data_IF_373186537593
#
_entry.id   IF_373186537593
#
_cell.length_a   1.000
_cell.length_b   1.000
_cell.length_c   1.000
_cell.angle_alpha   90.00
_cell.angle_beta   90.00
_cell.angle_gamma   90.00
#
_symmetry.space_group_name_H-M   'P 1'
#
loop_
_entity.id
_entity.type
_entity.pdbx_description
1 polymer ?
#
# COMPACT_ATOMS: atom_id res chain seq x y z
N UNK A 1 24.17 -13.63 -2.85
CA UNK A 1 24.69 -14.79 -1.85
C UNK A 1 24.20 -15.14 -0.89
N UNK A 2 23.55 -15.97 -0.05
CA UNK A 2 22.87 -16.07 1.10
C UNK A 2 24.26 -16.62 1.95
N UNK A 3 24.60 -16.14 3.06
CA UNK A 3 25.24 -17.26 4.07
C UNK A 3 24.47 -16.76 5.18
N UNK A 4 25.20 -17.81 6.01
CA UNK A 4 24.97 -17.41 7.42
C UNK A 4 24.61 -16.26 8.78
N UNK A 5 25.10 -15.17 7.72
CA UNK A 5 25.09 -13.73 8.65
C UNK A 5 23.43 -13.41 8.24
N UNK A 6 22.65 -14.15 7.42
CA UNK A 6 21.29 -13.33 6.61
C UNK A 6 20.78 -14.36 7.93
N UNK A 7 20.01 -13.04 8.64
CA UNK A 7 19.02 -13.33 9.74
C UNK A 7 17.57 -13.60 9.25
N UNK A 8 17.11 -12.56 7.92
CA UNK A 8 16.13 -12.59 7.35
C UNK A 8 15.86 -12.30 6.19
N UNK A 9 15.11 -12.55 5.10
CA UNK A 9 14.52 -11.95 3.42
C UNK A 9 13.44 -11.42 3.71
N UNK A 10 13.31 -9.76 3.53
CA UNK A 10 12.06 -9.38 3.54
C UNK A 10 11.10 -8.77 1.66
N UNK A 11 10.89 -9.35 1.76
CA UNK A 11 9.51 -9.14 0.63
C UNK A 11 8.04 -8.85 0.54
N UNK A 12 7.74 -8.08 -0.56
CA UNK A 12 6.39 -8.00 -0.51
C UNK A 12 6.25 -9.38 -1.99
N UNK A 13 4.63 -9.75 -1.97
CA UNK A 13 4.64 -10.67 -2.98
C UNK A 13 2.85 -10.77 -2.92
N UNK A 14 1.97 -9.93 -3.71
CA UNK A 14 2.23 -9.18 -5.10
C UNK A 14 3.88 -7.95 -4.32
N UNK A 15 4.72 -8.04 -5.36
CA UNK A 15 5.40 -6.94 -5.17
C UNK A 15 5.41 -5.39 -5.28
N UNK A 16 6.07 -4.20 -5.13
CA UNK A 16 5.64 -2.87 -5.23
C UNK A 16 5.55 -2.46 -6.50
N UNK A 17 5.67 -3.31 -7.26
CA UNK A 17 5.84 -3.03 -9.42
C UNK A 17 4.45 -3.53 -9.28
N UNK A 18 3.44 -4.38 -8.65
CA UNK A 18 2.33 -5.03 -9.01
C UNK A 18 2.60 -6.31 -9.66
N UNK A 19 3.55 -6.72 -9.29
CA UNK A 19 3.86 -8.15 -10.12
C UNK A 19 3.77 -9.38 -9.43
N UNK A 20 3.87 -10.37 -9.47
CA UNK A 20 3.29 -11.82 -8.24
C UNK A 20 4.67 -12.42 -8.60
N UNK A 21 5.61 -12.72 -7.69
CA UNK A 21 6.78 -13.42 -7.76
C UNK A 21 6.68 -14.75 -7.74
N UNK A 22 6.75 -15.48 -8.91
CA UNK A 22 6.57 -16.67 -9.70
C UNK A 22 7.71 -17.44 -9.05
N UNK A 23 8.58 -17.43 -8.36
CA UNK A 23 10.04 -17.81 -8.13
C UNK A 23 10.26 -17.78 -6.27
N UNK A 24 8.94 -17.61 -6.25
CA UNK A 24 8.80 -17.41 -4.34
C UNK A 24 9.31 -18.59 -3.85
N UNK A 25 8.58 -19.82 -4.24
CA UNK A 25 9.15 -20.75 -3.77
C UNK A 25 10.60 -21.09 -3.42
N UNK A 26 11.36 -21.02 -4.68
CA UNK A 26 13.21 -21.03 -4.98
C UNK A 26 13.60 -20.29 -3.93
N UNK A 27 13.16 -19.16 -3.75
CA UNK A 27 13.76 -18.05 -3.11
C UNK A 27 13.43 -18.52 -1.29
N UNK A 28 12.20 -19.24 -0.86
CA UNK A 28 12.02 -19.22 0.10
C UNK A 28 13.03 -20.39 0.38
N UNK A 29 12.96 -21.67 -0.23
CA UNK A 29 14.08 -22.85 -0.04
C UNK A 29 15.48 -22.37 -0.07
N UNK A 30 15.78 -21.03 -0.94
CA UNK A 30 17.30 -20.82 -1.01
C UNK A 30 17.77 -19.82 0.61
N UNK A 31 16.30 -19.19 1.32
CA UNK A 31 16.53 -18.35 2.78
C UNK A 31 16.63 -19.38 3.50
N UNK A 32 15.78 -20.44 3.58
CA UNK A 32 15.69 -21.41 4.55
C UNK A 32 17.17 -22.38 4.49
N UNK A 33 17.56 -22.58 3.18
CA UNK A 33 18.96 -23.53 3.25
C UNK A 33 19.89 -22.62 4.03
N UNK A 34 20.00 -20.86 3.61
CA UNK A 34 21.15 -20.39 4.97
C UNK A 34 20.86 -20.18 6.48
N UNK A 35 19.71 -20.93 6.99
CA UNK A 35 19.10 -21.07 7.91
C UNK A 35 18.64 -19.57 8.83
N UNK A 36 17.86 -18.38 7.70
CA UNK A 36 17.17 -17.15 7.66
C UNK A 36 15.82 -17.73 7.52
N UNK A 37 15.13 -16.42 8.13
CA UNK A 37 13.68 -16.65 7.74
C UNK A 37 12.99 -15.54 6.49
N UNK A 38 12.25 -15.97 6.38
CA UNK A 38 11.44 -14.95 5.01
C UNK A 38 10.14 -14.28 5.90
N UNK A 39 10.50 -13.36 5.89
CA UNK A 39 8.94 -12.27 6.01
C UNK A 39 8.89 -11.65 4.76
N UNK A 40 7.36 -11.49 4.91
CA UNK A 40 6.22 -11.04 3.88
C UNK A 40 5.87 -9.70 4.16
N UNK A 41 6.13 -8.17 3.67
CA UNK A 41 5.13 -7.08 4.18
C UNK A 41 3.78 -7.60 3.43
N UNK A 42 2.88 -7.92 4.12
CA UNK A 42 0.66 -7.85 3.41
C UNK A 42 0.93 -7.08 3.16
N UNK A 43 1.32 -5.42 3.20
CA UNK A 43 0.29 -4.64 2.81
C UNK A 43 -0.16 -4.80 0.55
N UNK A 44 0.19 -5.34 0.33
CA UNK A 44 0.09 -6.24 -0.80
C UNK A 44 -0.81 -7.19 -1.19
N UNK A 45 -1.90 -7.81 0.46
CA UNK A 45 -2.35 -9.11 0.70
C UNK A 45 -3.94 -8.80 -0.31
N UNK A 46 -4.51 -7.65 -0.19
CA UNK A 46 -5.68 -7.60 -1.56
C UNK A 46 -5.72 -8.54 -2.60
N UNK A 47 -4.73 -8.24 -3.66
CA UNK A 47 -4.19 -9.25 -4.59
C UNK A 47 -4.18 -10.51 -4.37
N UNK A 48 -4.32 -11.13 -3.69
CA UNK A 48 -3.72 -13.07 -3.26
C UNK A 48 -5.03 -13.04 -1.97
N UNK A 49 -5.84 -12.14 -1.45
CA UNK A 49 -6.78 -12.42 -0.43
C UNK A 49 -7.88 -13.71 -0.74
N UNK A 50 -7.72 -14.84 -0.29
CA UNK A 50 -8.98 -15.95 -0.52
C UNK A 50 -8.01 -16.86 -1.65
N UNK A 51 -6.80 -16.43 -2.40
CA UNK A 51 -6.42 -16.88 -3.25
C UNK A 51 -5.16 -18.17 -2.95
N UNK A 52 -3.98 -17.22 -2.11
CA UNK A 52 -2.91 -18.05 -2.05
C UNK A 52 -2.67 -17.91 -0.42
N UNK A 53 -2.35 -19.25 0.34
CA UNK A 53 -1.98 -19.12 1.76
C UNK A 53 -0.57 -18.71 1.41
N UNK A 54 -0.40 -17.42 2.61
CA UNK A 54 1.53 -17.26 2.90
C UNK A 54 2.28 -18.18 3.35
N UNK A 55 1.87 -19.28 4.19
CA UNK A 55 2.51 -20.38 4.71
C UNK A 55 2.80 -21.16 3.45
N UNK A 56 2.45 -21.33 2.56
CA UNK A 56 2.01 -22.34 1.45
C UNK A 56 3.43 -22.07 0.38
N UNK A 57 4.02 -20.69 0.41
CA UNK A 57 4.66 -20.04 -0.11
C UNK A 57 6.11 -20.03 1.14
N UNK A 58 6.20 -20.53 1.86
CA UNK A 58 7.18 -20.67 3.02
C UNK A 58 7.81 -19.58 3.71
N UNK A 59 6.40 -18.65 4.03
CA UNK A 59 6.47 -17.05 4.62
C UNK A 59 6.36 -17.60 5.81
N UNK A 60 7.65 -17.22 7.02
CA UNK A 60 7.71 -17.42 7.87
C UNK A 60 6.70 -16.61 9.10
N UNK A 61 7.16 -15.14 8.63
CA UNK A 61 6.41 -14.00 9.29
C UNK A 61 5.70 -13.28 8.31
N UNK A 62 4.60 -12.42 8.62
CA UNK A 62 3.71 -11.64 7.90
C UNK A 62 3.07 -10.54 8.74
N UNK A 63 3.32 -9.14 8.49
CA UNK A 63 2.56 -8.54 9.15
C UNK A 63 0.90 -8.14 8.11
N UNK A 64 0.02 -7.41 8.15
CA UNK A 64 -1.26 -7.60 7.54
C UNK A 64 -1.70 -6.09 7.87
N UNK A 65 -1.97 -5.31 6.63
CA UNK A 65 -2.73 -3.70 7.28
C UNK A 65 -3.75 -3.66 6.94
N UNK A 66 -4.58 -3.83 8.22
CA UNK A 66 -6.38 -3.81 8.26
C UNK A 66 -6.58 -2.82 7.36
N UNK A 67 -5.89 -1.15 7.58
CA UNK A 67 -6.27 -0.03 7.35
C UNK A 67 -5.70 0.24 5.50
N UNK A 68 -6.14 -0.82 4.92
CA UNK A 68 -5.52 -1.61 4.06
C UNK A 68 -6.33 -2.40 3.40
N UNK A 69 -6.29 -3.65 3.39
CA UNK A 69 -6.98 -5.27 2.73
C UNK A 69 -8.09 -5.33 3.56
N UNK A 70 -8.48 -4.39 4.70
CA UNK A 70 -9.52 -5.52 5.93
C UNK A 70 -10.72 -4.10 6.07
N UNK A 71 -11.04 -2.86 5.11
CA UNK A 71 -11.85 -2.08 5.11
C UNK A 71 -11.82 -1.21 6.45
N UNK A 72 -11.00 -0.99 7.13
CA UNK A 72 -10.77 -0.37 7.68
C UNK A 72 -10.24 1.49 7.62
N UNK A 73 -10.70 2.51 7.95
CA UNK A 73 -10.86 3.71 7.06
C UNK A 73 -9.02 4.12 7.21
N UNK A 74 -8.53 4.80 6.65
CA UNK A 74 -7.49 5.58 6.43
C UNK A 74 -7.20 6.55 7.02
N UNK A 75 -8.22 7.91 7.88
CA UNK A 75 -8.41 8.10 8.65
C UNK A 75 -7.67 9.97 8.34
N UNK A 76 -6.70 10.05 6.75
CA UNK A 76 -5.67 11.12 6.66
C UNK A 76 -4.63 10.77 7.24
N UNK A 77 -4.31 9.78 7.51
CA UNK A 77 -3.15 8.94 7.50
C UNK A 77 -2.90 8.41 9.07
N UNK A 78 -4.38 8.08 9.68
CA UNK A 78 -4.48 6.89 10.44
C UNK A 78 -5.66 7.42 11.10
N UNK A 79 -5.89 6.31 12.30
CA UNK A 79 -4.84 5.49 12.82
C UNK A 79 -4.82 4.45 11.97
N UNK A 80 -3.70 3.08 12.15
CA UNK A 80 -3.89 1.68 11.51
C UNK A 80 -3.66 0.73 12.93
N UNK A 81 -3.76 -0.53 11.64
CA UNK A 81 -3.66 -1.57 13.17
C UNK A 81 -2.35 -2.72 11.67
N UNK A 82 -1.67 -3.49 12.40
CA UNK A 82 -0.83 -4.42 12.07
C UNK A 82 -0.41 -5.39 12.65
N UNK A 83 -1.58 -6.54 12.47
CA UNK A 83 -1.45 -7.62 13.13
C UNK A 83 -0.68 -9.08 11.88
N UNK A 84 0.45 -9.23 13.12
CA UNK A 84 1.56 -10.36 12.59
C UNK A 84 1.14 -11.76 13.00
N UNK A 85 1.41 -12.25 11.78
CA UNK A 85 1.00 -13.59 11.76
C UNK A 85 2.36 -14.44 11.71
N UNK A 86 2.69 -15.49 12.12
CA UNK A 86 4.08 -16.07 12.60
C UNK A 86 3.53 -17.56 12.86
N UNK A 87 4.76 -18.51 11.78
CA UNK A 87 4.77 -19.57 11.93
C UNK A 87 4.82 -20.07 13.49
N UNK A 88 4.80 -21.55 13.61
CA UNK A 88 5.07 -22.17 14.65
C UNK A 88 6.67 -22.00 15.21
N UNK A 89 7.33 -21.88 14.51
CA UNK A 89 9.04 -21.75 14.83
C UNK A 89 9.04 -20.42 15.43
N UNK A 90 8.16 -19.13 15.18
CA UNK A 90 8.32 -18.10 16.08
C UNK A 90 7.39 -17.72 16.98
N UNK A 91 6.56 -18.51 16.89
CA UNK A 91 5.42 -18.79 18.01
C UNK A 91 6.03 -18.31 19.46
N UNK A 92 7.17 -19.01 20.07
CA UNK A 92 7.79 -18.63 21.26
C UNK A 92 8.19 -17.05 21.38
N UNK A 93 8.17 -16.35 20.47
CA UNK A 93 8.66 -15.33 20.69
C UNK A 93 7.55 -14.13 20.42
N UNK A 94 6.40 -14.46 20.36
CA UNK A 94 5.24 -13.97 19.78
C UNK A 94 4.90 -12.99 21.19
N UNK A 95 4.69 -11.44 20.62
CA UNK A 95 4.29 -10.36 21.49
C UNK A 95 2.98 -10.44 22.59
N UNK A 96 3.05 -10.28 23.72
CA UNK A 96 1.87 -9.85 24.71
C UNK A 96 1.05 -8.68 24.38
N UNK A 97 -0.63 -9.01 23.99
CA UNK A 97 -1.24 -9.99 25.44
C UNK A 97 -1.52 -11.00 24.35
N UNK A 98 -1.86 -12.41 25.01
CA UNK A 98 -2.49 -13.50 24.63
C UNK A 98 -3.74 -14.03 24.21
N UNK A 99 -4.30 -14.27 23.21
CA UNK A 99 -6.09 -14.01 23.66
C UNK A 99 -5.99 -15.71 23.16
N UNK A 100 -6.42 -16.90 23.78
CA UNK A 100 -6.28 -18.00 23.57
C UNK A 100 -7.98 -18.59 23.82
N UNK A 101 -7.97 -19.41 23.00
CA UNK A 101 -9.45 -20.37 23.33
C UNK A 101 -9.21 -21.63 23.66
N UNK A 102 -10.27 -21.60 24.75
CA UNK A 102 -10.04 -23.21 25.02
C UNK A 102 -12.20 -23.75 25.52
N UNK A 103 -11.93 -25.01 25.79
CA UNK A 103 -13.46 -25.46 25.85
C UNK A 103 -14.60 -24.35 27.06
N UNK A 104 -13.77 -23.77 27.97
CA UNK A 104 -14.36 -22.48 29.03
C UNK A 104 -14.76 -21.23 28.62
N UNK A 105 -13.89 -21.13 27.29
CA UNK A 105 -14.52 -19.80 26.56
C UNK A 105 -12.22 -19.24 26.51
N UNK A 106 -12.57 -17.78 26.11
CA UNK A 106 -11.45 -16.85 25.87
C UNK A 106 -10.59 -16.57 27.23
N UNK A 107 -9.27 -16.93 26.88
CA UNK A 107 -8.67 -16.58 28.61
C UNK A 107 -7.60 -15.16 27.34
N UNK A 108 -6.89 -14.15 28.61
CA UNK A 108 -6.30 -13.17 28.14
C UNK A 108 -5.05 -13.73 29.07
N UNK A 109 -3.62 -13.54 28.19
CA UNK A 109 -2.34 -13.59 29.04
C UNK A 109 -2.38 -11.90 28.86
N UNK A 110 -1.90 -11.43 29.71
CA UNK A 110 -1.16 -9.98 29.51
C UNK A 110 0.12 -9.47 30.35
N UNK A 111 0.55 -10.84 31.08
CA UNK A 111 2.27 -10.55 31.35
C UNK A 111 2.54 -12.01 31.83
N UNK A 112 3.89 -12.21 31.28
CA UNK A 112 4.70 -13.07 31.22
C UNK A 112 4.93 -14.16 32.24
N UNK A 113 4.90 -13.71 33.66
CA UNK A 113 4.84 -14.68 34.49
C UNK A 113 6.26 -16.18 34.13
N UNK A 114 5.84 -16.64 34.42
CA UNK A 114 6.97 -17.81 34.33
C UNK A 114 6.49 -18.48 32.80
N UNK A 115 5.38 -17.99 31.73
CA UNK A 115 5.18 -18.50 30.65
C UNK A 115 6.23 -17.73 29.47
N UNK A 116 6.51 -18.72 28.69
CA UNK A 116 7.85 -18.26 27.69
C UNK A 116 8.58 -17.44 27.99
N UNK A 117 9.65 -17.62 28.30
CA UNK A 117 11.19 -16.43 29.13
C UNK A 117 11.24 -15.63 27.41
N UNK A 118 10.77 -16.43 26.20
CA UNK A 118 11.67 -15.67 24.99
C UNK A 118 10.55 -14.77 24.02
N UNK A 119 9.54 -14.49 24.73
CA UNK A 119 8.36 -13.61 24.23
C UNK A 119 9.29 -12.38 23.99
N UNK A 120 8.62 -11.00 23.00
CA UNK A 120 9.18 -10.12 23.02
C UNK A 120 8.43 -9.18 24.06
N UNK A 121 7.70 -9.67 25.12
CA UNK A 121 6.73 -9.00 26.00
C UNK A 121 5.80 -8.33 25.48
N UNK A 122 5.07 -6.82 25.77
CA UNK A 122 4.07 -6.27 25.55
C UNK A 122 4.98 -4.95 24.75
N UNK A 123 4.22 -4.83 23.20
CA UNK A 123 4.95 -3.81 22.55
C UNK A 123 4.45 -2.79 22.46
N UNK A 124 3.01 -2.65 23.17
CA UNK A 124 2.15 -1.15 22.87
C UNK A 124 1.19 -1.83 23.77
N UNK A 125 0.94 0.11 24.16
CA UNK A 125 -0.22 0.11 25.18
C UNK A 125 -1.69 -1.28 25.22
N UNK A 126 -1.97 -1.15 26.36
CA UNK A 126 -3.18 -2.06 25.79
C UNK A 126 -2.97 -3.58 25.01
N UNK A 127 -4.53 -3.98 24.57
CA UNK A 127 -4.63 -4.46 23.35
C UNK A 127 -4.58 -4.43 22.17
N UNK A 128 -4.21 -2.89 21.83
CA UNK A 128 -4.46 -2.53 19.89
C UNK A 128 -5.39 -1.89 20.04
N UNK A 129 -5.71 -1.36 18.30
CA UNK A 129 -7.05 -0.66 18.21
C UNK A 129 -8.41 -1.48 18.41
N UNK A 130 -8.92 -1.68 19.58
CA UNK A 130 -10.41 -2.35 19.25
C UNK A 130 -10.85 -2.21 18.21
N UNK A 131 -10.93 -0.89 18.01
CA UNK A 131 -12.18 -0.28 16.75
C UNK A 131 -11.79 -0.90 15.32
N UNK A 132 -10.72 -1.16 15.37
CA UNK A 132 -10.16 -1.21 14.22
C UNK A 132 -10.37 -2.66 13.78
N UNK A 133 -10.12 -3.90 15.37
CA UNK A 133 -10.65 -5.54 15.02
C UNK A 133 -11.61 -5.76 15.20
N UNK A 134 -12.53 -4.53 15.25
CA UNK A 134 -14.27 -4.90 15.15
C UNK A 134 -14.64 -4.88 13.76
N UNK A 135 -13.76 -3.25 12.88
CA UNK A 135 -13.96 -3.73 11.86
C UNK A 135 -13.86 -4.52 10.89
N UNK A 136 -12.73 -4.71 10.58
CA UNK A 136 -12.00 -5.62 10.28
C UNK A 136 -12.74 -7.44 10.39
N UNK A 137 -12.84 -7.38 11.51
CA UNK A 137 -13.87 -8.72 11.94
C UNK A 137 -15.61 -8.48 10.89
N UNK A 138 -15.88 -7.30 11.10
CA UNK A 138 -17.15 -7.36 10.75
C UNK A 138 -16.47 -7.38 8.79
N UNK A 139 -16.13 -7.25 8.23
CA UNK A 139 -15.70 -7.06 7.00
C UNK A 139 -15.66 -8.33 6.54
N UNK A 140 -14.59 -9.56 7.43
CA UNK A 140 -14.21 -10.78 7.17
C UNK A 140 -15.77 -11.48 6.99
N UNK A 141 -16.77 -11.34 8.21
CA UNK A 141 -17.73 -12.00 8.70
C UNK A 141 -18.83 -11.50 7.40
N UNK A 142 -19.22 -10.79 7.03
CA UNK A 142 -19.86 -10.15 5.70
C UNK A 142 -19.45 -10.56 4.17
N UNK A 143 -18.34 -10.98 4.49
CA UNK A 143 -17.79 -11.18 3.05
C UNK A 143 -17.72 -12.74 2.62
N UNK A 144 -17.49 -13.65 3.65
CA UNK A 144 -17.44 -14.89 3.88
C UNK A 144 -16.00 -15.42 2.55
N UNK A 145 -15.37 -16.61 3.16
CA UNK A 145 -14.39 -16.84 2.22
C UNK A 145 -14.46 -16.75 0.45
N UNK A 146 -15.82 -17.06 0.09
CA UNK A 146 -15.83 -17.11 -1.55
C UNK A 146 -16.42 -15.13 -1.88
N UNK A 147 -16.78 -14.57 -0.91
CA UNK A 147 -16.70 -13.02 -1.29
C UNK A 147 -14.79 -12.02 -1.11
N UNK A 148 -14.51 -12.92 -0.07
CA UNK A 148 -12.62 -12.64 -0.42
C UNK A 148 -12.32 -12.67 -1.23
N UNK A 149 -12.76 -14.03 -1.98
CA UNK A 149 -11.92 -14.62 -3.03
C UNK A 149 -12.02 -13.60 -3.95
N UNK A 150 -13.45 -12.98 -4.57
CA UNK A 150 -14.05 -12.44 -5.44
C UNK A 150 -13.14 -10.98 -5.08
N UNK A 151 -13.33 -10.32 -4.26
CA UNK A 151 -12.58 -8.94 -3.70
C UNK A 151 -10.95 -9.14 -4.26
N UNK A 152 -10.02 -10.29 -4.40
CA UNK A 152 -9.03 -10.39 -5.11
C UNK A 152 -9.21 -10.50 -6.00
N UNK A 153 -9.71 -10.73 -6.56
CA UNK A 153 -10.05 -11.15 -8.23
C UNK A 153 -10.35 -9.99 -8.66
N UNK A 154 -11.61 -9.04 -8.59
CA UNK A 154 -11.77 -7.70 -9.02
C UNK A 154 -11.29 -6.90 -8.81
N UNK A 155 -10.02 -6.80 -7.82
CA UNK A 155 -9.16 -5.78 -7.65
C UNK A 155 -7.95 -5.95 -8.66
N UNK A 156 -7.46 -6.85 -8.77
CA UNK A 156 -6.57 -7.57 -9.65
C UNK A 156 -7.54 -7.08 -11.50
N UNK A 157 -8.73 -7.52 -11.86
CA UNK A 157 -9.21 -7.52 -13.35
C UNK A 157 -9.26 -5.73 -12.99
N UNK A 158 -9.95 -5.09 -12.32
CA UNK A 158 -9.69 -3.96 -12.39
C UNK A 158 -8.30 -2.72 -12.66
N UNK A 159 -7.26 -3.18 -11.95
CA UNK A 159 -6.24 -3.26 -12.19
C UNK A 159 -5.65 -3.07 -13.80
N UNK A 160 -5.79 -4.23 -14.46
CA UNK A 160 -5.44 -5.42 -15.91
C UNK A 160 -6.04 -4.42 -16.61
N UNK A 161 -7.79 -3.88 -16.87
CA UNK A 161 -8.75 -3.27 -16.74
C UNK A 161 -7.87 -1.16 -17.51
N UNK A 162 -7.51 -0.88 -16.07
CA UNK A 162 -6.77 0.24 -16.10
C UNK A 162 -5.81 -0.22 -17.16
N UNK A 163 -5.08 -0.89 -16.90
CA UNK A 163 -3.25 -1.18 -17.57
C UNK A 163 -3.63 -1.03 -18.82
N UNK A 164 -4.73 -1.66 -19.78
CA UNK A 164 -4.98 -2.35 -20.94
C UNK A 164 -6.06 -0.91 -21.45
N UNK A 165 -6.53 -0.09 -21.03
CA UNK A 165 -6.84 1.27 -21.42
C UNK A 165 -5.88 2.41 -21.58
N UNK A 166 -4.83 2.37 -20.66
CA UNK A 166 -3.08 3.30 -20.50
C UNK A 166 -2.17 2.97 -21.75
N UNK A 167 -2.39 1.60 -21.73
CA UNK A 167 -0.94 1.09 -22.76
C UNK A 167 -0.40 1.23 -23.52
N UNK A 168 -1.26 2.34 -24.66
CA UNK A 168 -0.95 2.90 -25.73
C UNK A 168 -0.62 4.43 -25.59
N UNK A 169 -0.77 4.76 -24.38
CA UNK A 169 -0.77 6.40 -24.26
C UNK A 169 0.49 6.62 -23.17
N UNK A 170 0.69 5.82 -22.24
CA UNK A 170 1.41 5.76 -21.28
C UNK A 170 2.60 4.32 -20.95
N UNK A 171 3.99 4.80 -20.92
CA UNK A 171 4.87 3.63 -21.21
C UNK A 171 4.54 3.07 -19.83
N UNK A 172 4.52 1.45 -19.73
CA UNK A 172 4.74 0.25 -19.27
C UNK A 172 6.08 -0.09 -18.60
N UNK A 173 6.90 -0.27 -17.81
CA UNK A 173 8.04 -0.59 -17.45
C UNK A 173 8.31 -2.34 -17.55
N UNK A 174 7.46 -2.72 -17.14
CA UNK A 174 7.21 -4.19 -17.15
C UNK A 174 5.67 -4.61 -17.86
N UNK A 175 6.31 -6.39 -18.76
CA UNK A 175 5.15 -6.63 -19.48
C UNK A 175 4.42 -7.69 -19.10
N UNK A 176 3.14 -7.90 -19.92
CA UNK A 176 2.26 -8.76 -19.03
C UNK A 176 1.43 -8.66 -18.04
N UNK A 177 0.47 -8.85 -17.67
CA UNK A 177 -0.04 -8.55 -16.81
C UNK A 177 0.04 -7.97 -15.61
N UNK A 178 -0.85 -7.38 -14.71
CA UNK A 178 -0.30 -6.87 -13.35
C UNK A 178 -1.27 -7.80 -12.02
N UNK A 179 -0.96 -7.70 -10.89
CA UNK A 179 -1.69 -7.83 -9.72
C UNK A 179 -2.77 -6.39 -10.19
N UNK A 180 -3.05 -6.54 -7.97
CA UNK A 180 -4.23 -5.51 -7.92
C UNK A 180 -3.27 -4.04 -8.21
N UNK A 181 -2.20 -3.80 -8.68
CA UNK A 181 -2.20 -2.55 -8.88
C UNK A 181 -1.05 -2.29 -10.37
N UNK A 182 -1.04 -0.90 -11.24
CA UNK A 182 -0.66 -0.87 -12.28
C UNK A 182 0.62 0.32 -12.30
N UNK A 183 1.58 -0.13 -12.74
CA UNK A 183 2.99 0.56 -13.08
C UNK A 183 3.17 1.68 -14.14
N UNK A 184 2.92 2.30 -14.31
CA UNK A 184 3.30 3.58 -15.70
C UNK A 184 4.65 3.90 -15.37
N UNK A 185 5.85 4.61 -16.17
CA UNK A 185 6.84 5.73 -15.78
C UNK A 185 6.87 6.42 -16.70
N UNK A 186 7.60 7.59 -16.93
CA UNK A 186 7.82 8.64 -17.25
C UNK A 186 8.43 8.74 -18.76
N UNK A 187 8.70 7.23 -19.50
CA UNK A 187 8.83 7.74 -20.54
C UNK A 187 8.00 8.12 -21.92
N UNK A 188 7.15 8.32 -22.12
CA UNK A 188 6.15 8.54 -22.90
C UNK A 188 5.90 10.34 -22.28
N UNK A 189 5.91 10.77 -21.68
CA UNK A 189 5.48 12.31 -21.35
C UNK A 189 7.35 13.17 -21.31
N UNK A 190 7.95 12.29 -21.54
CA UNK A 190 9.56 13.00 -21.92
C UNK A 190 9.57 14.21 -22.69
N UNK A 191 9.64 13.56 -24.19
CA UNK A 191 9.67 14.39 -25.42
C UNK A 191 8.47 15.75 -25.46
N UNK A 192 7.36 15.86 -24.36
CA UNK A 192 6.97 16.57 -24.27
C UNK A 192 7.14 17.96 -23.30
N UNK A 193 8.08 17.05 -22.30
CA UNK A 193 9.16 17.49 -20.98
C UNK A 193 7.91 17.75 -20.30
N UNK A 194 6.74 17.00 -20.23
CA UNK A 194 6.40 17.00 -19.03
C UNK A 194 6.55 15.81 -17.64
N UNK A 195 6.79 16.11 -16.03
CA UNK A 195 6.87 15.27 -15.28
C UNK A 195 5.53 14.79 -14.80
N UNK A 196 6.03 13.29 -14.13
CA UNK A 196 4.95 12.81 -13.47
C UNK A 196 4.06 13.31 -12.17
N UNK A 197 4.78 14.57 -12.01
CA UNK A 197 3.69 15.73 -10.92
C UNK A 197 2.76 16.48 -11.81
N UNK A 198 3.20 16.78 -13.07
CA UNK A 198 2.40 17.04 -13.43
C UNK A 198 1.22 16.94 -14.01
N UNK A 199 1.23 15.03 -14.46
CA UNK A 199 0.26 14.25 -14.59
C UNK A 199 -0.40 14.16 -13.59
N UNK A 200 -0.15 13.87 -12.27
CA UNK A 200 -0.82 14.14 -11.09
C UNK A 200 -1.49 15.47 -10.61
N UNK A 201 -0.87 16.19 -10.84
CA UNK A 201 -1.63 17.54 -10.74
C UNK A 201 -2.84 18.01 -11.62
N UNK A 202 -2.38 17.82 -12.97
CA UNK A 202 -3.52 17.84 -13.70
C UNK A 202 -4.97 16.62 -13.28
N UNK A 203 -5.05 15.83 -13.09
CA UNK A 203 -5.76 14.77 -12.80
C UNK A 203 -6.85 15.41 -11.68
N UNK A 204 -5.90 16.15 -10.55
CA UNK A 204 -6.67 17.01 -9.53
C UNK A 204 -7.93 18.18 -10.21
N UNK A 205 -7.64 18.79 -11.56
CA UNK A 205 -8.61 19.49 -12.10
C UNK A 205 -9.52 18.75 -12.94
N UNK A 206 -9.20 17.26 -12.94
CA UNK A 206 -10.12 16.42 -13.95
C UNK A 206 -11.18 15.90 -12.62
N UNK A 207 -10.90 15.89 -11.33
CA UNK A 207 -11.96 15.68 -10.14
C UNK A 207 -11.32 14.11 -9.71
N UNK A 208 -10.20 14.00 -10.03
CA UNK A 208 -9.38 12.96 -9.34
C UNK A 208 -8.47 12.95 -8.12
N UNK A 209 -8.09 12.89 -7.19
CA UNK A 209 -7.07 12.60 -5.79
C UNK A 209 -6.12 11.34 -6.84
N UNK A 210 -4.54 12.09 -7.14
CA UNK A 210 -3.55 11.25 -8.02
C UNK A 210 -3.24 9.85 -6.77
N UNK A 211 -2.94 9.14 -8.42
CA UNK A 211 -2.40 8.03 -7.68
C UNK A 211 -0.85 8.20 -7.16
N UNK A 212 -0.63 7.02 -6.25
CA UNK A 212 1.15 6.85 -5.74
C UNK A 212 1.95 7.77 -6.81
N UNK A 213 2.84 8.32 -6.06
CA UNK A 213 3.67 8.84 -7.55
C UNK A 213 5.48 8.44 -7.10
N UNK A 214 6.34 8.41 -7.92
CA UNK A 214 7.39 8.37 -7.39
C UNK A 214 8.12 7.26 -6.69
N UNK A 215 6.86 5.94 -6.50
CA UNK A 215 7.23 5.51 -5.72
C UNK A 215 6.58 3.51 -6.87
N UNK A 216 7.21 2.81 -6.88
CA UNK A 216 8.78 2.49 -6.20
C UNK A 216 9.83 3.15 -6.87
N UNK A 217 11.20 3.08 -6.09
CA UNK A 217 12.07 4.01 -6.29
C UNK A 217 13.25 3.30 -7.54
N UNK A 218 12.40 2.44 -7.70
CA UNK A 218 13.50 1.37 -9.16
C UNK A 218 12.83 2.00 -10.57
N UNK A 219 11.31 2.54 -10.47
CA UNK A 219 11.48 2.68 -11.88
C UNK A 219 11.08 4.74 -11.95
N UNK A 220 11.54 5.24 -12.58
CA UNK A 220 11.96 6.54 -12.92
C UNK A 220 10.32 7.21 -13.37
N UNK A 221 10.13 8.32 -12.27
CA UNK A 221 9.07 8.90 -12.75
C UNK A 221 7.33 8.39 -12.53
N UNK A 222 7.77 6.44 -11.72
CA UNK A 222 6.44 5.71 -11.49
C UNK A 222 5.36 6.36 -11.16
N UNK A 223 4.64 6.25 -11.78
CA UNK A 223 2.75 6.30 -11.29
C UNK A 223 2.18 4.97 -11.12
N UNK A 224 2.02 4.68 -10.04
CA UNK A 224 1.72 3.61 -9.21
C UNK A 224 -0.44 4.03 -9.11
N UNK A 225 -0.61 2.95 -9.87
CA UNK A 225 -2.45 3.08 -9.60
C UNK A 225 -2.91 1.51 -9.30
N UNK A 226 -3.48 2.19 -8.29
CA UNK A 226 -4.62 0.41 -7.27
C UNK A 226 -5.85 1.24 -7.16
N UNK A 227 -7.02 0.47 -8.07
CA UNK A 227 -8.38 0.55 -8.33
C UNK A 227 -9.08 0.45 -7.46
N UNK A 228 -8.46 -0.50 -6.51
CA UNK A 228 -9.40 -1.91 -5.44
C UNK A 228 -10.64 -2.52 -6.27
N UNK A 229 -11.37 -3.41 -5.59
CA UNK A 229 -12.12 -3.86 -6.25
C UNK A 229 -13.89 -3.10 -5.99
N UNK A 230 -13.60 -2.12 -5.21
CA UNK A 230 -15.15 -1.42 -4.74
C UNK A 230 -15.17 -0.35 -5.93
N UNK A 231 -14.58 0.07 -7.12
CA UNK A 231 -14.37 1.05 -7.96
C UNK A 231 -15.40 0.40 -9.10
N UNK A 232 -16.55 1.39 -9.31
CA UNK A 232 -17.38 0.56 -10.34
C UNK A 232 -16.76 1.01 -12.13
N UNK A 233 -16.94 -0.14 -12.92
CA UNK A 233 -16.59 0.14 -14.24
C UNK A 233 -16.75 1.57 -15.12
N UNK A 234 -17.65 2.26 -14.66
CA UNK A 234 -17.64 3.32 -14.85
C UNK A 234 -16.75 4.77 -14.53
N UNK A 235 -16.24 4.65 -13.47
CA UNK A 235 -15.48 4.94 -12.71
C UNK A 235 -13.96 4.70 -13.09
N UNK A 236 -13.51 3.79 -13.50
CA UNK A 236 -12.67 3.11 -14.00
C UNK A 236 -12.25 3.41 -15.37
N UNK A 237 -13.61 3.60 -16.28
CA UNK A 237 -13.55 4.52 -17.45
C UNK A 237 -13.15 5.58 -17.58
N UNK A 238 -13.75 6.59 -16.64
CA UNK A 238 -13.80 8.20 -16.23
C UNK A 238 -12.17 8.61 -16.36
N UNK A 239 -11.48 7.57 -14.82
CA UNK A 239 -10.07 7.73 -15.05
C UNK A 239 -9.62 7.35 -15.84
N UNK A 240 -9.44 6.45 -17.03
CA UNK A 240 -9.15 5.85 -18.23
C UNK A 240 -9.04 7.24 -19.18
N UNK A 241 -10.06 7.87 -19.32
CA UNK A 241 -10.31 9.06 -19.97
C UNK A 241 -9.73 10.27 -19.63
N UNK A 242 -9.44 10.52 -18.64
CA UNK A 242 -8.67 11.86 -18.11
C UNK A 242 -7.54 11.67 -17.93
N UNK A 243 -6.68 10.33 -17.57
CA UNK A 243 -5.38 9.98 -17.95
C UNK A 243 -5.55 10.26 -19.88
N UNK A 244 -5.59 9.07 -20.57
CA UNK A 244 -5.60 9.54 -21.95
C UNK A 244 -5.77 11.18 -22.43
N UNK A 245 -6.55 11.69 -21.94
CA UNK A 245 -6.71 13.16 -22.02
C UNK A 245 -5.49 14.07 -21.79
N UNK A 246 -4.58 13.67 -20.51
CA UNK A 246 -3.85 14.52 -20.04
C UNK A 246 -2.54 13.68 -21.01
N UNK A 247 -2.22 12.82 -21.10
CA UNK A 247 -1.40 12.31 -22.34
C UNK A 247 -1.78 12.96 -23.70
N UNK A 248 -2.67 13.05 -24.49
CA UNK A 248 -3.48 13.62 -25.45
C UNK A 248 -2.70 15.02 -25.91
N UNK A 249 -3.40 15.89 -24.04
CA UNK A 249 -2.90 16.65 -24.55
C UNK A 249 -1.34 17.33 -24.17
N UNK A 250 -0.09 16.03 -24.10
CA UNK A 250 1.19 16.60 -24.00
C UNK A 250 1.64 16.92 -24.83
N UNK A 251 1.14 18.15 -25.29
CA UNK A 251 1.59 18.95 -26.45
C UNK A 251 2.40 20.21 -26.45
N UNK A 252 3.37 20.90 -27.43
CA UNK A 252 3.77 21.85 -26.91
C UNK A 252 2.74 23.22 -26.53
N UNK A 253 1.69 23.26 -27.55
CA UNK A 253 0.20 24.13 -27.35
C UNK A 253 -0.10 23.82 -26.04
N UNK A 254 -0.65 23.04 -25.42
CA UNK A 254 -1.08 22.78 -24.11
C UNK A 254 -0.18 22.44 -22.72
N UNK A 255 1.24 22.34 -23.13
CA UNK A 255 2.41 21.89 -21.75
C UNK A 255 1.96 22.90 -20.93
N UNK A 256 2.27 24.09 -20.59
CA UNK A 256 2.01 24.98 -19.82
C UNK A 256 0.35 25.10 -19.00
N UNK A 257 -0.49 24.72 -19.90
CA UNK A 257 -1.86 24.11 -18.76
C UNK A 257 -1.66 23.21 -17.82
N UNK A 258 -1.09 22.21 -18.02
CA UNK A 258 -0.76 20.92 -17.29
C UNK A 258 0.26 21.24 -16.44
N UNK A 259 1.11 21.85 -16.67
CA UNK A 259 2.10 22.30 -15.69
C UNK A 259 2.10 23.54 -14.87
N UNK A 260 0.66 24.11 -14.57
CA UNK A 260 0.28 25.14 -14.17
C UNK A 260 -0.96 24.80 -13.09
N UNK A 261 -1.17 23.07 -13.64
CA UNK A 261 -2.56 22.71 -12.64
C UNK A 261 -1.73 21.85 -11.45
N UNK A 262 -2.54 21.85 -10.42
CA UNK A 262 -3.77 22.45 -10.62
C UNK A 262 -4.66 23.74 -10.65
N UNK A 263 -5.42 24.59 -11.07
CA UNK A 263 -6.08 25.85 -10.69
C UNK A 263 -7.36 25.71 -10.92
N UNK A 264 -8.37 24.60 -10.92
CA UNK A 264 -10.02 25.05 -10.23
C UNK A 264 -9.93 24.49 -8.48
N UNK A 265 -8.91 24.06 -7.70
CA UNK A 265 -8.45 23.75 -6.29
C UNK A 265 -8.74 24.86 -5.90
N UNK A 266 -9.02 24.91 -3.86
CA UNK A 266 -9.07 26.23 -3.58
C UNK A 266 -7.62 27.05 -3.35
N UNK A 267 -6.56 25.99 -3.29
CA UNK A 267 -5.14 26.19 -3.35
C UNK A 267 -4.58 25.53 -4.22
N UNK A 268 -3.57 26.60 -5.40
CA UNK A 268 -2.59 26.23 -6.13
C UNK A 268 -1.58 25.50 -5.81
N UNK A 269 -0.26 25.20 -6.55
CA UNK A 269 0.59 24.69 -5.91
C UNK A 269 1.28 24.91 -4.76
N UNK A 270 1.69 24.48 -4.06
CA UNK A 270 2.35 25.62 -2.78
C UNK A 270 4.38 25.27 -3.23
N UNK A 271 4.45 26.58 -2.57
CA UNK A 271 5.75 26.52 -2.45
C UNK A 271 6.52 25.25 -1.90
N UNK A 272 7.06 24.09 -2.44
CA UNK A 272 7.34 23.34 -1.04
C UNK A 272 8.53 23.42 -0.72
N UNK A 273 9.65 24.06 -1.09
CA UNK A 273 11.37 24.48 -1.08
C UNK A 273 10.56 25.54 0.06
N UNK A 274 10.34 26.30 0.14
CA UNK A 274 9.32 27.20 1.13
C UNK A 274 9.78 26.94 2.31
N UNK A 275 8.28 25.73 2.05
CA UNK A 275 7.44 25.40 3.37
C UNK A 275 9.12 24.45 4.29
N UNK A 276 9.69 23.95 3.37
CA UNK A 276 10.65 23.29 4.17
C UNK A 276 12.12 23.90 4.68
N UNK A 277 12.36 24.89 3.78
CA UNK A 277 13.51 25.90 4.32
C UNK A 277 12.97 26.59 5.26
N UNK A 278 11.72 27.23 5.31
CA UNK A 278 11.29 27.84 6.56
C UNK A 278 9.46 27.31 6.81
N UNK A 279 9.88 26.60 7.90
CA UNK A 279 8.70 25.82 8.29
C UNK A 279 7.80 26.95 9.38
N UNK A 280 6.43 26.85 9.21
CA UNK A 280 5.97 27.33 10.15
C UNK A 280 4.61 26.06 10.38
N UNK A 281 5.08 25.64 11.96
CA UNK A 281 4.69 24.09 12.33
C UNK A 281 3.26 24.43 12.97
N UNK A 282 3.14 25.71 13.88
CA UNK A 282 2.41 25.88 14.67
C UNK A 282 1.24 27.67 14.03
N UNK A 283 0.52 28.19 14.15
CA UNK A 283 -0.30 29.09 14.85
C UNK A 283 0.36 29.96 15.63
N UNK A 284 0.86 30.73 15.84
CA UNK A 284 0.99 31.97 17.02
C UNK A 284 0.31 33.22 16.61
N UNK A 285 -0.55 33.48 17.52
CA UNK A 285 -1.48 35.05 17.62
C UNK A 285 -0.54 35.74 17.72
N UNK A 286 -0.71 36.83 16.54
CA UNK A 286 0.09 38.12 16.35
C UNK A 286 -0.59 39.00 17.76
N UNK A 287 0.77 38.65 18.51
CA UNK A 287 0.67 39.49 19.99
C UNK A 287 0.97 40.60 19.59
N UNK A 288 1.08 41.57 19.26
CA UNK A 288 1.09 43.02 18.51
C UNK A 288 2.09 44.04 19.89
N UNK A 289 2.69 44.88 19.38
CA UNK A 289 3.41 45.66 20.50
C UNK A 289 3.17 46.03 21.58
N UNK A 290 2.87 45.43 22.69
CA UNK A 290 2.84 45.67 24.37
C UNK A 290 2.54 47.15 23.99
N UNK A 291 1.52 48.18 24.08
CA UNK A 291 1.59 49.61 23.99
C UNK A 291 1.87 49.90 25.71
N UNK A 292 3.01 50.41 25.62
CA UNK A 292 3.88 51.14 27.00
C UNK A 292 3.57 52.69 26.59
#
# INVERSE_FOLDING_TARGET
MLDNKVAAVMLTNPNTCGLFEGQILEISDAVHKSGALLYCDGANFNAIFGKVKPADLGIDIMHLNLHKTFSTPHGGGGPGSGPVAMTSVLAPYAPLPWIEESASGFTITEHLGDHSQQSFGRMRAWHGQMGMFVRALSYLISHGGDGLRQVAEDAVLNANYIRQGLHKHYSMPYPGTCMHEVLCDDQSLKPAGLKTLDVAKALIDKGFHPMTIYFPLIVNGAMLIEPTETETKEILDQFIDAMITIANHSTSENITALQNAPVHTPRRRLDETKAARNPILRWLQDTGPSAT
#
